data_IF_040984941422
#
_entry.id   IF_040984941422
#
_cell.length_a   1.000
_cell.length_b   1.000
_cell.length_c   1.000
_cell.angle_alpha   90.00
_cell.angle_beta   90.00
_cell.angle_gamma   90.00
#
_symmetry.space_group_name_H-M   'P 1'
#
loop_
_entity.id
_entity.type
_entity.pdbx_description
1 polymer ?
#
# COMPACT_ATOMS: atom_id res chain seq x y z
N UNK A 1 10.12 40.75 38.83
CA UNK A 1 10.14 41.47 37.52
C UNK A 1 8.97 41.46 36.71
N UNK A 2 8.02 42.18 36.65
CA UNK A 2 6.68 42.24 35.65
C UNK A 2 5.93 43.16 35.54
N UNK A 3 4.98 42.84 34.33
CA UNK A 3 4.40 43.97 33.49
C UNK A 3 5.09 45.18 32.37
N UNK A 4 4.61 45.55 31.40
CA UNK A 4 3.10 45.13 30.76
C UNK A 4 3.36 45.39 29.19
N UNK A 5 2.04 45.43 28.36
CA UNK A 5 1.54 45.55 27.30
C UNK A 5 2.41 45.77 26.26
N UNK A 6 2.12 45.38 24.68
CA UNK A 6 0.76 46.00 24.41
C UNK A 6 0.92 46.80 23.02
N UNK A 7 1.24 46.72 21.68
CA UNK A 7 0.53 47.51 20.75
C UNK A 7 -0.24 47.56 19.55
N UNK A 8 -1.16 47.76 19.28
CA UNK A 8 -2.13 47.90 18.06
C UNK A 8 -2.25 49.08 17.32
N UNK A 9 -2.76 48.78 15.88
CA UNK A 9 -3.16 50.01 15.24
C UNK A 9 -2.10 51.10 15.04
N UNK A 10 -2.43 51.89 13.69
CA UNK A 10 -3.16 52.10 12.51
C UNK A 10 -2.52 53.18 11.56
N UNK A 11 -3.34 53.23 10.30
CA UNK A 11 -3.21 54.51 9.49
C UNK A 11 -1.22 54.33 8.32
N UNK A 12 -1.79 55.61 7.86
CA UNK A 12 -2.04 55.53 6.39
C UNK A 12 -1.87 56.98 5.09
N UNK A 13 -2.30 56.41 4.19
CA UNK A 13 -1.86 57.25 2.80
C UNK A 13 -1.10 58.89 3.00
N UNK A 14 -0.29 58.89 1.95
CA UNK A 14 0.11 60.07 1.22
C UNK A 14 0.73 60.63 0.06
N UNK A 15 1.08 61.18 -1.01
CA UNK A 15 1.75 61.47 -2.13
C UNK A 15 2.33 63.28 -1.99
N UNK A 16 2.92 63.81 -2.57
CA UNK A 16 3.43 63.57 -4.34
C UNK A 16 4.98 63.85 -4.54
N UNK A 17 5.62 64.61 -5.42
CA UNK A 17 6.82 64.26 -6.10
C UNK A 17 7.35 65.88 -6.48
N UNK A 18 8.30 66.15 -7.63
CA UNK A 18 7.99 66.23 -9.14
C UNK A 18 9.09 66.11 -10.29
N UNK A 19 9.10 66.76 -11.35
CA UNK A 19 9.24 65.74 -13.02
C UNK A 19 10.17 67.03 -12.75
N UNK A 20 10.99 67.07 -14.33
CA UNK A 20 11.35 67.56 -15.13
C UNK A 20 11.77 66.95 -16.70
N UNK A 21 11.61 67.59 -17.58
CA UNK A 21 11.73 67.16 -19.01
C UNK A 21 12.38 67.93 -19.60
N UNK A 22 13.11 67.69 -21.03
CA UNK A 22 12.57 69.29 -22.07
C UNK A 22 12.35 68.07 -23.61
N UNK A 23 12.33 68.55 -24.43
CA UNK A 23 11.75 68.37 -25.57
C UNK A 23 12.88 69.20 -26.76
N UNK A 24 12.94 68.38 -27.87
CA UNK A 24 12.24 68.78 -29.41
C UNK A 24 12.87 68.09 -30.55
N UNK A 25 11.70 67.69 -31.86
CA UNK A 25 12.32 67.80 -33.34
C UNK A 25 13.43 67.04 -33.67
N UNK A 26 13.32 66.40 -34.64
CA UNK A 26 12.83 66.64 -36.20
C UNK A 26 12.54 65.67 -37.43
N UNK A 27 11.60 65.81 -38.81
CA UNK A 27 11.40 65.29 -39.83
C UNK A 27 12.62 64.25 -40.37
N UNK A 28 12.25 63.47 -40.60
CA UNK A 28 12.78 62.89 -42.15
C UNK A 28 12.41 61.46 -43.11
N UNK A 29 11.84 61.51 -44.21
CA UNK A 29 11.01 60.50 -45.09
C UNK A 29 12.05 60.04 -45.54
N UNK A 30 12.07 58.53 -45.82
CA UNK A 30 11.78 58.22 -47.79
C UNK A 30 11.38 56.47 -47.10
N UNK A 31 10.85 55.86 -48.37
CA UNK A 31 10.70 54.73 -49.06
C UNK A 31 10.99 53.28 -48.05
N UNK A 32 9.38 52.87 -48.56
CA UNK A 32 9.74 51.12 -48.31
C UNK A 32 10.60 50.85 -49.26
N UNK A 33 11.52 49.66 -49.05
CA UNK A 33 11.79 48.70 -49.70
C UNK A 33 11.82 46.98 -49.21
N UNK A 34 10.83 46.52 -49.95
CA UNK A 34 10.55 44.92 -49.94
C UNK A 34 11.49 44.38 -50.22
N UNK A 35 12.65 43.97 -49.39
CA UNK A 35 13.43 42.58 -49.91
C UNK A 35 13.19 40.99 -49.17
N UNK A 36 12.80 40.55 -50.02
CA UNK A 36 12.22 39.03 -49.64
C UNK A 36 13.72 37.85 -49.36
N UNK A 37 13.90 37.97 -48.17
CA UNK A 37 15.07 37.30 -47.84
C UNK A 37 14.10 35.75 -47.25
N UNK A 38 15.17 34.55 -48.66
CA UNK A 38 14.46 33.67 -48.67
C UNK A 38 15.02 32.83 -47.21
N UNK A 39 14.48 32.19 -46.87
CA UNK A 39 14.65 31.34 -45.29
C UNK A 39 16.15 30.50 -45.60
N UNK A 40 17.61 31.00 -44.68
CA UNK A 40 18.45 30.04 -44.71
C UNK A 40 18.15 29.30 -44.23
N UNK A 41 18.24 28.24 -45.20
CA UNK A 41 18.53 26.69 -44.69
C UNK A 41 19.64 26.56 -43.95
N UNK A 42 19.55 26.36 -42.50
CA UNK A 42 20.69 25.92 -41.43
C UNK A 42 21.66 24.68 -42.02
N UNK A 43 22.35 24.76 -42.65
CA UNK A 43 23.17 23.37 -43.36
C UNK A 43 23.52 22.29 -42.00
N UNK A 44 22.65 21.90 -41.50
CA UNK A 44 22.27 20.68 -40.48
C UNK A 44 20.82 20.29 -40.04
N UNK A 45 20.14 19.74 -40.10
CA UNK A 45 19.09 19.35 -39.79
C UNK A 45 19.35 18.44 -38.08
N UNK A 46 19.56 19.53 -37.28
CA UNK A 46 19.48 19.05 -35.82
C UNK A 46 18.75 18.20 -35.54
N UNK A 47 18.99 16.59 -35.09
CA UNK A 47 18.10 15.96 -34.68
C UNK A 47 16.60 16.47 -34.04
N UNK A 48 15.27 16.08 -34.55
CA UNK A 48 14.18 17.15 -34.03
C UNK A 48 13.69 15.78 -33.41
N UNK A 49 14.67 15.67 -31.65
CA UNK A 49 13.99 14.27 -30.50
C UNK A 49 12.78 14.88 -30.20
N UNK A 50 12.04 16.08 -30.20
CA UNK A 50 10.59 16.02 -29.71
C UNK A 50 10.13 15.00 -31.19
N UNK A 51 10.04 16.08 -32.30
CA UNK A 51 9.27 15.35 -33.57
C UNK A 51 9.57 13.52 -33.84
N UNK A 52 10.83 13.19 -33.27
CA UNK A 52 11.00 12.12 -33.48
C UNK A 52 9.83 11.15 -32.59
N UNK A 53 10.25 11.48 -31.12
CA UNK A 53 9.47 11.34 -30.37
C UNK A 53 7.86 11.29 -30.34
N UNK A 54 7.31 12.10 -31.02
CA UNK A 54 5.84 11.91 -31.49
C UNK A 54 5.60 10.85 -32.45
N UNK A 55 6.50 11.11 -33.75
CA UNK A 55 6.23 10.22 -34.93
C UNK A 55 6.22 9.11 -34.71
N UNK A 56 7.65 8.38 -34.18
CA UNK A 56 7.62 7.22 -33.98
C UNK A 56 7.15 6.23 -32.64
N UNK A 57 6.75 6.93 -31.67
CA UNK A 57 6.17 5.91 -31.09
C UNK A 57 4.47 6.29 -30.25
N UNK A 58 3.83 7.60 -30.96
CA UNK A 58 2.39 8.32 -30.13
C UNK A 58 2.50 8.85 -28.98
N UNK A 59 3.83 9.82 -28.36
CA UNK A 59 3.64 10.18 -27.38
C UNK A 59 3.53 10.95 -27.57
N UNK A 60 2.21 11.98 -26.82
CA UNK A 60 1.34 13.07 -26.80
C UNK A 60 2.29 14.22 -26.88
N UNK A 61 2.32 15.21 -27.44
CA UNK A 61 3.44 16.46 -27.89
C UNK A 61 3.90 16.62 -26.32
N UNK A 62 3.35 17.12 -25.38
CA UNK A 62 3.18 17.59 -23.94
C UNK A 62 3.97 16.83 -22.90
N UNK A 63 4.12 15.51 -23.84
CA UNK A 63 5.55 14.20 -23.29
C UNK A 63 6.57 14.43 -23.69
N UNK A 64 6.50 14.51 -24.97
CA UNK A 64 7.68 14.76 -25.74
C UNK A 64 8.22 16.16 -25.57
N UNK A 65 7.71 17.09 -25.23
CA UNK A 65 8.31 18.61 -24.30
C UNK A 65 9.23 17.97 -23.62
N UNK A 66 8.61 17.48 -22.45
CA UNK A 66 9.10 17.23 -20.90
C UNK A 66 10.25 15.97 -21.23
N UNK A 67 10.07 15.45 -22.61
CA UNK A 67 11.63 14.57 -22.33
C UNK A 67 12.54 14.92 -23.70
N UNK A 68 12.43 15.90 -24.36
CA UNK A 68 13.58 16.45 -25.17
C UNK A 68 14.47 16.99 -24.30
N UNK A 69 14.70 17.82 -23.55
CA UNK A 69 15.57 18.61 -22.80
C UNK A 69 16.98 17.65 -22.31
N UNK A 70 16.42 16.08 -21.88
CA UNK A 70 16.74 15.21 -21.48
C UNK A 70 17.62 14.40 -22.50
N UNK A 71 17.08 14.57 -23.46
CA UNK A 71 18.27 13.70 -24.52
C UNK A 71 18.95 14.54 -25.56
N UNK A 72 18.87 15.98 -25.43
CA UNK A 72 19.50 17.00 -25.96
C UNK A 72 20.78 16.66 -26.76
N UNK A 73 21.40 15.46 -26.41
CA UNK A 73 22.86 15.22 -26.97
C UNK A 73 23.04 13.96 -28.11
N UNK A 74 21.11 13.64 -28.40
CA UNK A 74 21.04 13.12 -29.55
C UNK A 74 21.30 13.82 -30.74
N UNK A 75 22.08 13.07 -31.67
CA UNK A 75 22.03 13.81 -33.37
C UNK A 75 21.97 12.55 -33.88
N UNK A 76 21.33 11.29 -33.58
CA UNK A 76 20.28 10.88 -34.37
C UNK A 76 19.84 9.68 -33.92
N UNK A 77 18.38 9.40 -34.49
CA UNK A 77 17.68 7.87 -34.21
C UNK A 77 18.70 7.10 -34.42
N UNK A 78 19.44 6.37 -34.91
CA UNK A 78 19.95 5.09 -34.65
C UNK A 78 20.06 4.71 -33.62
N UNK A 79 20.95 4.84 -32.55
CA UNK A 79 20.71 4.54 -30.97
C UNK A 79 19.34 4.48 -30.62
N UNK A 80 18.56 5.07 -30.77
CA UNK A 80 17.07 4.79 -30.36
C UNK A 80 15.97 4.07 -30.75
N UNK A 81 16.32 4.47 -32.10
CA UNK A 81 15.87 2.82 -33.40
C UNK A 81 16.30 1.82 -32.45
N UNK A 82 17.87 1.18 -32.05
CA UNK A 82 18.00 0.03 -31.87
C UNK A 82 17.78 -0.27 -30.51
N UNK A 83 17.32 1.06 -29.65
CA UNK A 83 17.06 0.43 -28.28
C UNK A 83 15.31 0.10 -28.07
N UNK A 84 14.62 0.68 -28.89
CA UNK A 84 13.13 0.55 -29.70
C UNK A 84 12.74 -1.01 -30.01
N UNK A 85 13.60 -1.19 -30.92
CA UNK A 85 13.82 -2.77 -31.70
C UNK A 85 14.17 -3.77 -30.76
N UNK A 86 15.13 -3.55 -30.11
CA UNK A 86 15.90 -4.70 -28.90
C UNK A 86 14.38 -4.58 -27.75
N UNK A 87 13.80 -3.81 -27.26
CA UNK A 87 12.49 -3.93 -26.22
C UNK A 87 11.45 -4.64 -27.21
N UNK A 88 11.56 -4.01 -28.38
CA UNK A 88 10.16 -4.80 -29.26
C UNK A 88 10.47 -6.97 -29.70
N UNK A 89 11.89 -6.76 -29.56
CA UNK A 89 12.48 -7.76 -29.73
C UNK A 89 12.15 -8.86 -28.35
N UNK A 90 12.33 -8.50 -26.96
CA UNK A 90 11.92 -8.89 -25.81
C UNK A 90 10.75 -9.20 -25.52
N UNK A 91 9.55 -8.36 -26.39
CA UNK A 91 8.53 -8.76 -26.44
C UNK A 91 7.52 -7.66 -25.73
N UNK A 92 8.06 -6.49 -25.57
CA UNK A 92 7.20 -5.38 -25.32
C UNK A 92 5.90 -4.79 -26.19
N UNK A 93 4.58 -4.18 -26.10
CA UNK A 93 3.73 -3.38 -26.79
C UNK A 93 4.55 -2.45 -26.94
N UNK A 94 3.72 -1.98 -28.40
CA UNK A 94 3.93 0.18 -28.45
C UNK A 94 3.82 0.72 -27.73
N UNK A 95 2.40 0.21 -27.04
CA UNK A 95 2.03 1.17 -25.49
C UNK A 95 2.87 0.74 -24.27
N UNK A 96 3.12 -0.23 -24.14
CA UNK A 96 4.53 0.04 -23.22
C UNK A 96 5.68 0.56 -22.92
N UNK A 97 6.17 0.50 -24.53
CA UNK A 97 7.58 1.27 -25.05
C UNK A 97 7.52 2.82 -24.50
N UNK A 98 6.02 3.27 -25.03
CA UNK A 98 5.57 4.70 -25.31
C UNK A 98 5.69 4.93 -23.46
N UNK A 99 4.97 4.30 -22.77
CA UNK A 99 4.72 4.65 -21.73
C UNK A 99 6.47 4.29 -20.84
N UNK A 100 7.07 3.58 -21.01
CA UNK A 100 8.24 3.43 -20.88
C UNK A 100 9.09 4.69 -21.13
N UNK A 101 9.60 4.97 -22.14
CA UNK A 101 9.88 6.03 -22.74
C UNK A 101 9.48 7.30 -21.74
N UNK A 102 7.93 7.74 -22.07
CA UNK A 102 7.54 8.72 -21.41
C UNK A 102 7.98 9.33 -20.00
N UNK A 103 8.50 7.72 -19.46
CA UNK A 103 9.07 7.96 -17.70
C UNK A 103 10.38 7.96 -18.13
N UNK A 104 10.54 7.40 -18.54
CA UNK A 104 12.41 7.39 -18.23
C UNK A 104 13.42 7.80 -19.81
N UNK A 105 12.84 8.67 -20.42
CA UNK A 105 13.33 8.91 -21.56
C UNK A 105 14.87 8.60 -22.24
N UNK A 106 15.84 9.03 -21.18
CA UNK A 106 17.39 8.29 -21.49
C UNK A 106 17.39 6.82 -21.31
N UNK A 107 16.28 6.29 -21.53
CA UNK A 107 16.56 4.81 -22.12
C UNK A 107 16.95 4.71 -23.59
N UNK A 108 16.37 5.75 -24.23
CA UNK A 108 16.70 5.85 -25.96
C UNK A 108 18.28 5.98 -25.79
N UNK A 109 19.30 6.33 -25.45
CA UNK A 109 20.55 7.03 -25.07
C UNK A 109 21.31 5.77 -24.10
N UNK A 110 20.92 4.42 -23.96
CA UNK A 110 21.42 3.59 -23.54
C UNK A 110 22.30 2.82 -24.89
N UNK A 111 23.34 1.89 -24.51
CA UNK A 111 23.74 0.75 -25.74
C UNK A 111 23.45 -0.25 -25.39
N UNK A 112 22.60 -1.05 -26.54
CA UNK A 112 22.40 -2.38 -26.61
C UNK A 112 22.65 -3.53 -26.50
N UNK A 113 24.29 -3.32 -27.36
CA UNK A 113 25.29 -4.46 -26.70
C UNK A 113 26.05 -4.46 -25.48
N UNK A 114 26.29 -3.36 -24.96
CA UNK A 114 27.25 -2.86 -23.88
C UNK A 114 26.46 -2.71 -22.23
N UNK A 115 24.99 -2.71 -22.49
CA UNK A 115 23.87 -1.96 -21.19
C UNK A 115 22.69 -3.13 -21.64
N UNK A 116 21.95 -2.93 -22.15
CA UNK A 116 20.61 -3.64 -22.24
C UNK A 116 20.61 -5.02 -22.06
N UNK A 117 21.23 -5.74 -23.42
CA UNK A 117 21.71 -6.92 -23.23
C UNK A 117 22.08 -7.35 -21.91
N UNK A 118 23.17 -7.54 -21.74
CA UNK A 118 23.75 -7.81 -20.49
C UNK A 118 23.28 -7.83 -19.49
N UNK A 119 22.46 -6.67 -19.10
CA UNK A 119 21.42 -6.71 -18.30
C UNK A 119 20.55 -7.48 -18.29
N UNK A 120 19.74 -7.41 -18.76
CA UNK A 120 18.49 -8.80 -19.23
C UNK A 120 18.92 -9.66 -19.11
N UNK A 121 20.14 -10.59 -19.82
CA UNK A 121 20.76 -11.66 -19.65
C UNK A 121 21.37 -11.75 -18.02
N UNK A 122 21.40 -10.83 -16.95
CA UNK A 122 22.13 -10.71 -16.00
C UNK A 122 20.52 -10.84 -15.04
N UNK A 123 19.05 -10.41 -15.65
CA UNK A 123 18.01 -10.80 -15.11
C UNK A 123 17.47 -11.88 -15.17
N UNK A 124 18.11 -12.71 -16.44
CA UNK A 124 18.11 -14.03 -16.96
C UNK A 124 18.67 -14.87 -15.82
N UNK A 125 20.15 -14.45 -15.93
CA UNK A 125 21.05 -15.26 -14.63
C UNK A 125 20.04 -15.42 -13.03
N UNK A 126 19.66 -14.85 -12.88
CA UNK A 126 18.49 -14.62 -11.57
C UNK A 126 17.08 -15.34 -11.66
N UNK A 127 16.90 -15.88 -12.56
CA UNK A 127 15.79 -16.77 -12.49
C UNK A 127 14.60 -16.57 -13.19
N UNK A 128 14.51 -15.14 -13.76
CA UNK A 128 13.28 -14.14 -14.38
C UNK A 128 13.22 -14.67 -16.17
N UNK A 129 12.40 -15.26 -15.73
CA UNK A 129 11.17 -15.21 -17.52
C UNK A 129 11.38 -14.27 -18.33
N UNK A 130 11.47 -14.25 -19.60
CA UNK A 130 11.15 -13.15 -20.73
C UNK A 130 10.23 -12.44 -20.35
N UNK A 131 8.55 -13.40 -19.96
CA UNK A 131 7.60 -12.32 -19.99
C UNK A 131 7.47 -11.62 -18.14
N UNK A 132 8.60 -12.21 -17.32
CA UNK A 132 8.58 -11.46 -16.18
C UNK A 132 9.51 -10.14 -16.41
N UNK A 133 10.58 -9.96 -17.29
CA UNK A 133 11.03 -9.24 -17.40
C UNK A 133 10.37 -7.66 -18.09
N UNK A 134 9.69 -8.74 -19.51
CA UNK A 134 8.57 -7.17 -19.99
C UNK A 134 7.87 -7.35 -18.99
N UNK A 135 6.78 -7.77 -18.22
CA UNK A 135 6.15 -7.23 -16.66
C UNK A 135 6.86 -6.14 -16.05
N UNK A 136 7.98 -6.47 -15.55
CA UNK A 136 8.38 -4.81 -14.72
C UNK A 136 9.26 -4.00 -15.47
N UNK A 137 9.33 -3.94 -16.69
CA UNK A 137 9.51 -3.20 -17.83
C UNK A 137 8.54 -1.99 -18.05
N UNK A 138 6.92 -2.95 -18.71
CA UNK A 138 5.81 -2.33 -18.75
C UNK A 138 5.13 -1.47 -17.39
N UNK A 139 5.40 -1.90 -15.91
CA UNK A 139 4.85 -1.37 -15.01
C UNK A 139 5.82 0.26 -15.01
N UNK A 140 7.00 0.41 -16.04
CA UNK A 140 7.85 1.60 -16.27
C UNK A 140 8.41 1.30 -14.80
N UNK A 141 8.96 -0.43 -14.01
CA UNK A 141 9.38 -0.44 -13.34
C UNK A 141 10.88 -0.86 -13.70
N UNK A 142 11.95 0.04 -13.64
CA UNK A 142 13.30 -0.56 -14.15
C UNK A 142 14.09 0.28 -15.51
N UNK A 143 14.94 0.61 -15.04
CA UNK A 143 16.03 1.55 -16.07
C UNK A 143 17.12 0.77 -17.03
N UNK A 144 17.63 -0.22 -16.24
CA UNK A 144 18.07 -1.19 -17.23
C UNK A 144 19.59 -0.26 -17.65
N UNK A 145 19.81 0.85 -17.07
CA UNK A 145 21.11 1.31 -17.56
C UNK A 145 22.32 1.16 -17.07
N UNK A 146 22.03 0.85 -15.93
CA UNK A 146 23.56 0.24 -15.08
C UNK A 146 23.38 -1.00 -14.75
N UNK A 147 24.88 -1.71 -13.76
CA UNK A 147 24.61 -2.89 -13.38
C UNK A 147 23.89 -2.68 -11.76
N UNK A 148 24.17 -1.29 -11.26
CA UNK A 148 23.49 -1.18 -10.25
C UNK A 148 21.50 -1.50 -9.92
N UNK A 149 20.97 -0.81 -11.60
CA UNK A 149 19.94 -1.40 -11.43
C UNK A 149 19.39 -2.48 -11.23
N UNK A 150 20.50 -3.59 -11.72
CA UNK A 150 20.05 -5.16 -11.85
C UNK A 150 20.54 -5.78 -10.35
N UNK A 151 21.47 -5.25 -9.77
CA UNK A 151 21.57 -5.20 -8.27
C UNK A 151 20.25 -4.88 -7.21
N UNK A 152 19.60 -3.77 -7.31
CA UNK A 152 18.84 -3.47 -7.14
C UNK A 152 17.43 -4.40 -6.88
N UNK A 153 17.04 -4.96 -8.31
CA UNK A 153 16.28 -5.61 -8.76
C UNK A 153 16.52 -7.03 -7.96
N UNK A 154 17.24 -7.32 -7.90
CA UNK A 154 18.17 -9.00 -7.58
C UNK A 154 17.79 -8.99 -5.79
N UNK A 155 18.18 -7.35 -5.29
CA UNK A 155 18.11 -7.90 -3.48
C UNK A 155 16.65 -7.46 -3.88
N UNK A 156 15.51 -6.71 -4.09
CA UNK A 156 14.40 -6.99 -4.06
C UNK A 156 13.63 -7.95 -4.30
N UNK A 157 13.91 -9.03 -5.44
CA UNK A 157 13.47 -10.49 -5.37
C UNK A 157 13.87 -11.11 -4.33
N UNK A 158 14.81 -11.19 -4.03
CA UNK A 158 15.29 -11.61 -2.61
C UNK A 158 14.55 -11.61 -1.56
N UNK A 159 14.34 -10.11 -1.29
CA UNK A 159 13.09 -9.42 -0.49
C UNK A 159 12.10 -9.79 -0.17
N UNK A 160 11.71 -9.95 -0.99
CA UNK A 160 10.18 -10.18 -1.55
C UNK A 160 9.28 -11.69 -1.64
N UNK A 161 10.88 -12.70 -2.09
CA UNK A 161 10.48 -13.71 -1.49
C UNK A 161 10.22 -14.28 -2.91
N UNK A 162 9.55 -13.99 -3.92
CA UNK A 162 9.21 -14.03 -5.23
C UNK A 162 8.81 -13.03 -6.25
N UNK A 163 8.67 -13.13 -7.30
CA UNK A 163 8.43 -11.90 -8.64
C UNK A 163 6.96 -11.57 -8.57
N UNK A 164 6.08 -12.51 -8.03
CA UNK A 164 4.38 -11.69 -7.71
C UNK A 164 4.23 -11.25 -6.82
N UNK A 165 5.09 -11.60 -5.61
CA UNK A 165 5.08 -10.83 -4.11
C UNK A 165 5.67 -9.17 -4.77
N UNK A 166 6.93 -9.17 -5.37
CA UNK A 166 7.08 -7.94 -5.98
C UNK A 166 6.49 -7.30 -6.89
N UNK A 167 5.85 -7.67 -7.90
CA UNK A 167 5.17 -7.20 -8.61
C UNK A 167 3.73 -6.99 -8.15
N UNK A 168 3.18 -7.34 -7.13
CA UNK A 168 1.74 -6.88 -6.42
C UNK A 168 2.32 -5.46 -5.91
N UNK A 169 3.41 -5.79 -4.86
CA UNK A 169 3.84 -4.27 -4.17
C UNK A 169 3.79 -3.20 -5.30
N UNK A 170 4.85 -3.52 -6.40
CA UNK A 170 4.43 -2.23 -6.98
C UNK A 170 3.26 -2.05 -7.99
N UNK A 171 2.59 -2.51 -8.15
CA UNK A 171 1.40 -2.45 -8.44
C UNK A 171 -0.16 -1.80 -7.70
N UNK A 172 0.80 -2.00 -6.08
CA UNK A 172 -0.45 -1.64 -5.17
C UNK A 172 -0.04 -0.11 -4.73
N UNK A 173 1.49 0.61 -4.70
CA UNK A 173 2.12 2.01 -4.74
C UNK A 173 3.04 2.36 -5.60
N UNK A 174 2.82 1.93 -6.73
CA UNK A 174 3.67 2.60 -7.93
C UNK A 174 4.99 2.10 -7.86
N UNK A 175 5.88 2.31 -8.57
CA UNK A 175 7.54 2.12 -8.64
C UNK A 175 8.24 2.69 -8.10
N UNK A 176 7.59 3.28 -6.74
CA UNK A 176 8.09 4.43 -5.51
C UNK A 176 9.49 3.41 -5.14
N UNK A 177 9.41 2.19 -4.56
CA UNK A 177 10.83 1.09 -4.51
C UNK A 177 12.03 1.24 -5.06
N UNK A 178 11.75 1.33 -6.52
CA UNK A 178 12.69 0.71 -7.64
C UNK A 178 13.64 2.47 -7.45
N UNK A 179 12.93 3.82 -7.13
CA UNK A 179 13.46 5.24 -7.24
C UNK A 179 14.28 5.18 -5.94
N UNK A 180 13.60 4.71 -4.98
CA UNK A 180 14.50 4.76 -3.42
C UNK A 180 16.18 4.38 -3.98
N UNK A 181 16.76 4.67 -2.93
CA UNK A 181 18.02 4.20 -2.88
C UNK A 181 18.62 3.16 -1.74
N UNK A 182 18.92 2.12 -2.81
CA UNK A 182 18.90 0.80 -1.89
C UNK A 182 20.07 1.04 -0.80
N UNK A 183 21.02 1.35 -0.74
CA UNK A 183 21.71 1.58 0.47
C UNK A 183 21.90 2.40 1.67
N UNK A 184 20.87 3.70 1.08
CA UNK A 184 20.91 4.81 1.91
C UNK A 184 18.99 4.79 2.59
N UNK A 185 18.48 4.04 1.83
CA UNK A 185 17.02 3.97 2.47
C UNK A 185 16.14 2.02 2.57
N UNK A 186 16.53 1.88 1.05
CA UNK A 186 15.97 0.26 1.55
C UNK A 186 16.58 -0.51 2.60
N UNK A 187 18.11 -1.05 2.63
CA UNK A 187 18.47 -1.83 3.55
C UNK A 187 18.80 -1.09 4.49
N UNK A 188 18.92 -0.17 5.18
CA UNK A 188 18.35 0.41 6.91
C UNK A 188 17.13 -0.01 7.10
N UNK A 189 16.19 0.01 6.47
CA UNK A 189 14.49 0.02 6.83
C UNK A 189 14.59 -1.47 6.88
N UNK A 190 15.22 -2.31 5.93
CA UNK A 190 15.11 -3.48 6.53
C UNK A 190 15.97 -4.34 7.08
N UNK A 191 16.95 -3.64 8.13
CA UNK A 191 17.87 -3.89 8.68
C UNK A 191 16.99 -3.64 10.20
N UNK A 192 16.57 -2.05 9.96
CA UNK A 192 15.18 -1.67 11.18
C UNK A 192 14.21 -2.80 11.39
N UNK A 193 13.55 -3.04 10.61
CA UNK A 193 12.31 -4.04 10.43
C UNK A 193 13.27 -5.13 11.31
N UNK A 194 14.45 -6.11 11.04
CA UNK A 194 15.17 -7.08 11.90
C UNK A 194 15.43 -6.42 13.48
N UNK A 195 15.79 -5.60 13.52
CA UNK A 195 15.90 -5.30 14.86
C UNK A 195 14.91 -5.28 16.16
N UNK A 196 13.90 -4.95 14.81
CA UNK A 196 12.25 -5.32 15.42
C UNK A 196 11.86 -6.77 15.73
N UNK A 197 12.78 -7.51 15.27
CA UNK A 197 12.19 -8.82 15.36
C UNK A 197 11.58 -9.72 14.44
N UNK A 198 11.25 -8.62 13.56
CA UNK A 198 10.47 -9.70 11.80
C UNK A 198 11.92 -10.22 11.20
N UNK A 199 11.22 -11.90 10.97
CA UNK A 199 12.20 -12.12 10.53
C UNK A 199 11.56 -12.19 8.93
N UNK A 200 12.54 -12.50 7.96
CA UNK A 200 12.43 -12.10 6.23
C UNK A 200 11.31 -12.63 5.84
N UNK A 201 10.61 -13.71 6.56
CA UNK A 201 9.27 -13.89 5.75
C UNK A 201 8.33 -13.19 5.99
N UNK A 202 8.48 -12.49 7.24
CA UNK A 202 7.48 -11.18 7.77
C UNK A 202 7.88 -9.91 7.22
N UNK A 203 8.80 -9.84 7.59
CA UNK A 203 9.50 -8.68 6.82
C UNK A 203 8.97 -8.51 4.75
N UNK A 204 8.83 -9.92 4.14
CA UNK A 204 8.62 -9.75 2.92
C UNK A 204 6.74 -9.55 2.85
N UNK A 205 6.17 -10.59 3.41
CA UNK A 205 4.36 -10.22 3.63
C UNK A 205 4.25 -8.92 4.21
N UNK A 206 4.45 -7.95 5.61
CA UNK A 206 4.57 -7.04 5.50
C UNK A 206 5.11 -5.61 4.03
N UNK A 207 5.97 -5.89 3.56
CA UNK A 207 6.56 -5.33 2.53
C UNK A 207 5.11 -5.59 0.97
N UNK A 208 5.13 -6.79 1.42
CA UNK A 208 3.90 -6.64 -0.33
C UNK A 208 2.55 -5.50 0.60
N UNK A 209 2.08 -5.69 1.54
CA UNK A 209 1.10 -4.85 1.64
C UNK A 209 0.99 -3.44 2.25
N UNK A 210 2.53 -3.33 2.67
CA UNK A 210 2.85 -1.82 3.35
C UNK A 210 4.42 -1.81 2.58
N UNK A 211 4.19 -1.04 1.08
CA UNK A 211 5.99 -0.93 0.19
C UNK A 211 6.32 0.34 0.87
N UNK A 212 5.87 0.80 1.45
CA UNK A 212 6.21 2.50 1.33
C UNK A 212 7.08 2.48 2.96
N UNK A 213 6.96 1.53 3.82
CA UNK A 213 7.97 1.21 5.25
C UNK A 213 9.62 1.29 4.28
N UNK A 214 9.68 0.27 3.22
CA UNK A 214 11.10 0.03 2.57
C UNK A 214 11.91 1.71 1.80
N UNK A 215 10.72 2.75 1.59
CA UNK A 215 10.84 3.98 0.95
C UNK A 215 10.84 5.27 1.44
N UNK A 216 10.41 5.16 2.95
CA UNK A 216 9.98 6.13 3.70
C UNK A 216 11.76 6.00 4.69
N UNK A 217 11.92 7.72 5.42
CA UNK A 217 12.68 8.31 6.12
C UNK A 217 12.40 7.20 7.35
N UNK A 218 13.71 6.71 7.74
CA UNK A 218 13.40 5.80 8.69
C UNK A 218 13.06 6.38 10.55
N UNK A 219 13.04 7.48 10.51
CA UNK A 219 12.50 8.17 11.63
C UNK A 219 10.98 7.75 11.60
N UNK A 220 9.98 7.67 10.48
CA UNK A 220 8.99 7.61 10.06
C UNK A 220 8.22 5.87 10.69
N UNK A 221 9.47 4.98 9.99
CA UNK A 221 9.14 3.95 9.95
C UNK A 221 9.31 3.41 11.82
N UNK A 222 10.27 3.55 12.21
CA UNK A 222 10.55 3.99 13.84
C UNK A 222 9.25 4.62 14.91
N UNK A 223 9.14 5.21 14.20
CA UNK A 223 7.18 6.14 15.03
C UNK A 223 6.50 5.47 14.90
N UNK A 224 6.43 4.07 13.91
CA UNK A 224 5.32 3.47 13.87
C UNK A 224 5.64 2.06 14.46
N UNK A 225 6.45 1.63 14.76
CA UNK A 225 6.69 0.57 15.17
C UNK A 225 7.24 0.94 16.97
N UNK A 226 7.51 1.93 17.24
CA UNK A 226 6.98 2.31 19.27
C UNK A 226 6.36 2.16 19.03
N UNK A 227 5.41 3.36 18.34
CA UNK A 227 3.59 2.80 18.28
C UNK A 227 2.94 1.62 18.64
N UNK A 228 3.57 0.27 17.82
CA UNK A 228 2.98 -0.59 18.50
C UNK A 228 3.54 -1.83 19.62
N UNK A 229 4.75 -1.05 20.24
CA UNK A 229 5.54 -1.28 21.45
C UNK A 229 4.33 -0.74 22.60
N UNK A 230 4.52 0.38 22.43
CA UNK A 230 3.16 1.27 23.58
C UNK A 230 1.57 1.07 23.21
N UNK A 231 1.36 -0.42 22.51
CA UNK A 231 0.22 -0.81 22.53
C UNK A 231 0.05 -2.17 22.89
N UNK A 232 1.39 -2.64 23.86
CA UNK A 232 1.76 -3.70 25.01
C UNK A 232 2.05 -4.71 23.66
N UNK A 233 2.94 -4.66 22.53
CA UNK A 233 2.90 -5.60 21.51
C UNK A 233 4.54 -5.61 21.52
N UNK A 234 5.20 -6.91 22.26
CA UNK A 234 6.86 -6.91 22.43
C UNK A 234 6.78 -7.40 20.82
N UNK A 235 8.42 -6.44 20.87
CA UNK A 235 9.66 -6.95 19.97
C UNK A 235 9.49 -8.70 19.47
N UNK A 236 9.54 -9.06 18.32
CA UNK A 236 9.97 -10.28 17.73
C UNK A 236 8.72 -11.34 18.03
N UNK A 237 7.11 -10.59 18.59
CA UNK A 237 6.37 -11.53 18.79
C UNK A 237 5.53 -11.51 17.03
N UNK A 238 5.06 -12.72 17.01
CA UNK A 238 4.47 -13.20 15.93
C UNK A 238 3.34 -12.10 15.47
N UNK A 239 2.40 -11.00 16.14
CA UNK A 239 1.55 -10.54 16.29
C UNK A 239 2.46 -8.72 16.17
N UNK A 240 3.72 -8.48 15.61
CA UNK A 240 4.31 -7.78 15.85
C UNK A 240 4.30 -7.17 14.10
N UNK A 241 3.90 -7.74 13.43
CA UNK A 241 4.50 -7.81 11.43
C UNK A 241 2.79 -7.34 11.01
N UNK A 242 2.10 -8.07 12.07
CA UNK A 242 0.25 -7.51 12.07
C UNK A 242 -0.08 -5.75 12.47
N UNK A 243 0.24 -5.62 13.73
CA UNK A 243 -0.11 -4.35 14.38
C UNK A 243 0.79 -3.34 13.87
N UNK A 244 1.83 -3.39 13.00
CA UNK A 244 2.62 -2.66 11.77
C UNK A 244 1.89 -2.76 10.81
N UNK A 245 1.40 -3.62 10.33
CA UNK A 245 0.26 -3.05 9.15
C UNK A 245 -0.80 -2.57 9.60
N UNK A 246 -1.74 -3.00 10.65
CA UNK A 246 -2.82 -2.36 11.33
C UNK A 246 -2.55 -0.56 11.33
N UNK A 247 -1.07 -0.08 11.98
CA UNK A 247 -1.16 0.85 12.03
C UNK A 247 -0.26 2.15 11.39
N UNK A 248 -0.06 1.50 9.87
CA UNK A 248 0.49 1.69 9.23
C UNK A 248 0.06 3.17 8.39
N UNK A 249 -1.11 3.56 8.55
CA UNK A 249 -1.41 4.87 7.95
C UNK A 249 -2.61 5.25 8.88
N UNK A 250 -2.04 5.10 9.80
CA UNK A 250 -3.22 5.59 11.14
C UNK A 250 -2.40 6.51 12.11
N UNK A 251 -2.76 7.50 12.22
CA UNK A 251 -2.41 8.83 13.14
C UNK A 251 -2.49 8.52 14.52
N UNK A 252 -1.28 8.63 15.63
CA UNK A 252 -1.34 8.30 17.32
C UNK A 252 -2.46 8.82 17.48
N UNK A 253 -3.34 9.68 17.47
CA UNK A 253 -4.28 10.11 17.66
C UNK A 253 -6.07 9.38 17.44
N UNK A 254 -5.78 9.04 16.01
CA UNK A 254 -6.44 7.91 15.34
C UNK A 254 -6.69 6.46 16.48
N UNK A 255 -5.20 6.11 16.44
CA UNK A 255 -5.00 5.31 16.98
C UNK A 255 -5.80 4.95 18.88
N UNK A 256 -5.08 5.67 19.76
CA UNK A 256 -5.66 6.21 21.14
C UNK A 256 -7.07 6.65 20.97
N UNK A 257 -8.02 6.96 19.95
CA UNK A 257 -9.38 7.36 20.01
C UNK A 257 -9.91 6.13 19.40
N UNK A 258 -9.36 5.23 18.28
CA UNK A 258 -10.26 3.40 18.44
C UNK A 258 -9.81 2.71 19.75
N UNK A 259 -8.89 2.91 20.53
CA UNK A 259 -8.54 2.07 21.97
C UNK A 259 -9.61 2.48 22.85
N UNK A 260 -9.95 4.08 22.71
CA UNK A 260 -10.88 4.66 23.92
C UNK A 260 -12.47 4.00 23.57
N UNK A 261 -12.69 3.91 22.11
CA UNK A 261 -13.70 3.25 21.31
C UNK A 261 -14.15 1.61 21.70
N UNK A 262 -12.65 1.18 21.82
CA UNK A 262 -12.97 -0.31 21.64
C UNK A 262 -13.09 -0.49 23.18
N UNK A 263 -12.53 -0.53 24.11
CA UNK A 263 -12.86 -0.03 25.93
C UNK A 263 -14.42 0.28 26.08
N UNK A 264 -15.12 1.47 25.56
CA UNK A 264 -16.50 1.66 25.69
C UNK A 264 -17.20 0.69 24.92
N UNK A 265 -16.64 0.14 23.52
CA UNK A 265 -18.14 -0.99 23.42
C UNK A 265 -18.30 -2.11 23.72
N UNK A 266 -16.80 -2.39 24.42
CA UNK A 266 -16.60 -3.79 24.77
C UNK A 266 -16.63 -3.58 26.37
N UNK A 267 -16.31 -2.90 26.82
CA UNK A 267 -16.39 -2.28 28.45
C UNK A 267 -15.14 -2.92 29.26
N UNK A 268 -14.36 -3.26 28.40
CA UNK A 268 -12.83 -3.29 28.57
C UNK A 268 -11.93 -1.60 29.54
N UNK A 269 -11.23 -2.17 30.43
CA UNK A 269 -10.31 -1.78 30.96
C UNK A 269 -9.27 -1.19 30.51
N UNK A 270 -7.92 -0.94 30.64
CA UNK A 270 -6.70 -0.56 30.38
C UNK A 270 -6.35 -1.79 30.01
N UNK A 271 -5.99 -2.25 31.16
CA UNK A 271 -5.42 -3.94 30.72
C UNK A 271 -5.91 -5.06 29.53
N UNK A 272 -7.57 -4.70 29.90
CA UNK A 272 -8.08 -5.99 29.19
C UNK A 272 -7.97 -5.60 27.42
N UNK A 273 -8.12 -3.92 27.12
CA UNK A 273 -8.24 -3.43 26.03
C UNK A 273 -6.39 -3.94 25.35
N UNK A 274 -5.42 -3.99 26.25
CA UNK A 274 -4.34 -4.61 26.00
C UNK A 274 -4.16 -5.70 24.99
N UNK A 275 -4.76 -6.39 26.09
CA UNK A 275 -4.33 -8.18 26.18
C UNK A 275 -5.47 -8.64 24.79
N UNK A 276 -6.02 -7.67 24.56
CA UNK A 276 -7.43 -8.02 23.43
C UNK A 276 -6.62 -7.41 21.97
N UNK A 277 -6.01 -5.66 21.52
CA UNK A 277 -5.09 -5.18 21.11
C UNK A 277 -3.73 -6.58 20.62
N UNK A 278 -2.54 -6.64 21.58
CA UNK A 278 -1.97 -7.65 22.00
C UNK A 278 -2.16 -8.74 20.84
N UNK A 279 -3.00 -9.66 21.42
CA UNK A 279 -3.33 -10.93 20.64
C UNK A 279 -4.27 -11.09 19.19
N UNK A 280 -4.91 -9.52 18.81
CA UNK A 280 -5.22 -9.34 17.59
C UNK A 280 -5.35 -7.84 17.00
N UNK A 281 -4.40 -7.65 16.43
CA UNK A 281 -4.04 -5.99 16.45
C UNK A 281 -4.79 -5.32 15.16
N UNK A 282 -5.51 -6.12 14.06
CA UNK A 282 -6.40 -6.04 13.01
C UNK A 282 -8.18 -5.57 13.41
N UNK A 283 -7.93 -5.37 15.07
CA UNK A 283 -9.54 -5.30 15.47
C UNK A 283 -9.20 -3.37 15.46
N UNK A 284 -7.67 -3.33 15.39
CA UNK A 284 -8.23 -1.56 15.17
C UNK A 284 -8.93 -1.06 13.46
N UNK A 285 -8.97 -2.09 12.38
CA UNK A 285 -9.02 -1.66 11.47
C UNK A 285 -10.68 -2.05 11.01
N UNK A 286 -10.86 -2.83 12.19
CA UNK A 286 -12.65 -2.77 11.54
C UNK A 286 -13.04 -1.24 12.22
N UNK A 287 -14.77 -1.28 11.34
CA UNK A 287 -15.53 -0.29 11.69
C UNK A 287 -16.00 -0.42 13.07
N UNK A 288 -17.31 0.68 13.48
CA UNK A 288 -17.59 0.77 14.58
C UNK A 288 -18.38 -0.09 14.65
N UNK A 289 -19.67 0.08 13.91
CA UNK A 289 -20.74 -0.51 13.67
C UNK A 289 -20.42 -2.24 13.57
N UNK A 290 -19.63 -2.22 13.09
CA UNK A 290 -18.67 -3.56 13.12
C UNK A 290 -18.77 -4.57 14.41
N UNK A 291 -18.10 -3.51 15.32
CA UNK A 291 -17.59 -3.84 16.43
C UNK A 291 -19.20 -3.93 17.18
N UNK A 292 -19.40 -2.86 17.45
CA UNK A 292 -20.88 -2.37 18.14
C UNK A 292 -21.90 -4.24 17.89
N UNK A 293 -22.50 -4.56 16.83
CA UNK A 293 -22.94 -5.66 16.73
C UNK A 293 -22.46 -6.51 17.34
N UNK A 294 -21.28 -6.88 17.56
CA UNK A 294 -20.54 -7.87 18.27
C UNK A 294 -20.74 -7.82 19.61
N UNK A 295 -20.38 -6.50 20.33
CA UNK A 295 -20.46 -6.50 21.68
C UNK A 295 -21.72 -7.06 21.90
N UNK A 296 -22.98 -6.21 21.08
CA UNK A 296 -24.75 -6.49 21.43
C UNK A 296 -24.29 -8.11 21.82
N UNK A 297 -24.42 -8.90 20.49
CA UNK A 297 -24.50 -10.36 20.54
C UNK A 297 -23.61 -10.86 21.93
N UNK A 298 -22.39 -10.39 21.88
CA UNK A 298 -21.65 -11.42 23.03
C UNK A 298 -21.69 -10.65 24.55
N UNK A 299 -21.95 -9.62 24.84
CA UNK A 299 -22.18 -9.03 26.35
C UNK A 299 -24.03 -9.51 26.27
N UNK A 300 -24.50 -8.89 25.31
CA UNK A 300 -26.18 -8.63 25.82
C UNK A 300 -26.91 -9.98 25.82
N UNK A 301 -26.39 -10.75 24.45
CA UNK A 301 -27.22 -11.71 24.04
C UNK A 301 -26.33 -13.12 24.41
N UNK A 302 -25.78 -13.07 24.73
CA UNK A 302 -24.69 -14.67 25.44
C UNK A 302 -24.54 -14.13 26.69
N UNK A 303 -24.14 -12.91 27.16
CA UNK A 303 -24.03 -12.95 28.73
C UNK A 303 -22.63 -12.84 29.05
N UNK A 304 -21.51 -13.29 28.02
CA UNK A 304 -20.13 -12.97 28.49
C UNK A 304 -19.11 -11.97 28.77
N UNK A 305 -18.52 -12.19 29.64
CA UNK A 305 -18.11 -11.43 30.58
C UNK A 305 -16.76 -10.60 29.56
N UNK A 306 -16.50 -9.07 29.86
CA UNK A 306 -15.61 -8.53 29.19
C UNK A 306 -14.54 -8.97 29.02
N UNK A 307 -13.94 -9.77 30.25
CA UNK A 307 -12.40 -10.20 30.42
C UNK A 307 -12.34 -11.28 29.72
N UNK A 308 -13.14 -12.63 29.17
CA UNK A 308 -13.14 -13.79 28.79
C UNK A 308 -13.24 -13.15 26.88
N UNK A 309 -13.74 -12.01 26.14
CA UNK A 309 -13.55 -11.73 25.08
C UNK A 309 -12.30 -11.50 24.64
N UNK A 310 -11.48 -10.13 26.15
CA UNK A 310 -10.50 -9.74 25.60
C UNK A 310 -9.48 -10.55 25.56
N UNK A 311 -9.27 -11.91 26.24
CA UNK A 311 -8.18 -12.46 26.19
C UNK A 311 -8.89 -13.61 25.18
N UNK A 312 -9.86 -13.38 24.01
CA UNK A 312 -10.11 -14.29 23.29
C UNK A 312 -10.52 -13.73 21.84
N UNK A 313 -9.59 -12.17 21.31
CA UNK A 313 -10.44 -10.64 20.53
C UNK A 313 -9.89 -11.73 18.99
N UNK A 314 -9.95 -12.93 18.69
CA UNK A 314 -9.85 -13.66 17.77
C UNK A 314 -11.72 -14.05 17.18
N UNK A 315 -12.31 -14.20 18.39
CA UNK A 315 -13.65 -14.40 17.99
C UNK A 315 -14.31 -13.04 17.42
N UNK A 316 -13.97 -11.93 17.15
CA UNK A 316 -13.98 -10.59 16.83
C UNK A 316 -14.05 -10.68 15.32
N UNK A 317 -13.52 -11.52 14.67
CA UNK A 317 -12.70 -11.86 13.12
C UNK A 317 -13.81 -12.66 12.88
N UNK A 318 -14.65 -13.42 13.52
CA UNK A 318 -15.57 -14.69 12.53
C UNK A 318 -16.86 -13.64 12.05
N UNK A 319 -18.00 -14.29 11.84
CA UNK A 319 -18.99 -14.09 10.95
C UNK A 319 -20.17 -14.15 12.10
N UNK A 320 -20.77 -12.86 12.26
CA UNK A 320 -21.93 -13.09 13.03
C UNK A 320 -23.09 -13.95 12.65
N UNK A 321 -23.55 -13.74 11.46
CA UNK A 321 -24.70 -14.83 10.82
C UNK A 321 -24.71 -15.86 10.67
N UNK A 322 -23.24 -16.01 10.01
CA UNK A 322 -22.78 -17.14 9.34
C UNK A 322 -22.07 -18.20 11.04
N UNK A 323 -21.36 -17.80 12.22
CA UNK A 323 -20.74 -18.91 12.70
C UNK A 323 -21.01 -18.75 14.19
N UNK A 324 -20.96 -17.01 14.38
CA UNK A 324 -20.96 -16.87 16.07
C UNK A 324 -22.42 -17.33 16.54
N UNK A 325 -23.91 -16.64 15.52
CA UNK A 325 -25.07 -16.58 16.06
C UNK A 325 -25.72 -18.51 16.32
N UNK A 326 -24.99 -19.43 15.32
CA UNK A 326 -25.51 -20.63 14.98
C UNK A 326 -24.88 -21.52 15.85
N UNK A 327 -23.79 -21.17 16.27
CA UNK A 327 -22.73 -22.03 17.40
C UNK A 327 -23.24 -21.89 18.46
N UNK A 328 -23.56 -20.75 18.52
CA UNK A 328 -23.43 -20.36 20.01
C UNK A 328 -25.33 -20.60 20.34
N UNK A 329 -25.94 -20.56 19.42
CA UNK A 329 -27.78 -21.39 19.55
C UNK A 329 -27.24 -22.50 19.86
N UNK A 330 -26.81 -23.37 19.08
CA UNK A 330 -26.32 -24.80 19.35
C UNK A 330 -25.46 -25.40 20.80
N UNK A 331 -24.84 -24.49 21.12
CA UNK A 331 -23.99 -24.90 22.60
C UNK A 331 -25.05 -24.23 23.59
N UNK A 332 -25.79 -23.43 23.69
CA UNK A 332 -26.84 -23.19 24.43
C UNK A 332 -27.80 -24.27 24.40
N UNK A 333 -28.26 -24.93 23.31
CA UNK A 333 -29.38 -25.95 22.93
C UNK A 333 -28.80 -27.14 24.03
N UNK A 334 -27.69 -27.40 23.32
CA UNK A 334 -27.09 -28.93 23.90
C UNK A 334 -26.78 -28.42 25.58
N UNK A 335 -26.72 -27.28 26.07
CA UNK A 335 -26.54 -27.43 27.79
C UNK A 335 -27.62 -27.60 28.04
N UNK A 336 -28.92 -26.41 27.72
CA UNK A 336 -30.06 -26.69 27.86
C UNK A 336 -30.93 -28.20 28.14
N UNK A 337 -30.67 -28.96 27.57
CA UNK A 337 -30.67 -30.60 26.91
C UNK A 337 -30.28 -30.95 27.76
N UNK A 338 -29.14 -31.63 28.65
CA UNK A 338 -28.24 -31.91 29.29
C UNK A 338 -27.20 -32.80 28.25
N UNK A 339 -27.51 -32.16 26.72
CA UNK A 339 -26.33 -33.03 25.92
C UNK A 339 -24.96 -32.42 25.62
N UNK A 340 -24.62 -31.44 26.62
CA UNK A 340 -23.38 -30.59 26.75
C UNK A 340 -22.60 -30.57 27.95
N UNK A 341 -21.91 -30.65 28.24
CA UNK A 341 -21.18 -30.45 29.65
C UNK A 341 -21.54 -28.87 29.96
N UNK A 342 -21.73 -28.35 30.89
CA UNK A 342 -22.52 -26.82 31.13
C UNK A 342 -20.87 -26.18 31.17
N UNK A 343 -19.81 -26.38 31.67
CA UNK A 343 -18.64 -25.54 31.42
C UNK A 343 -17.79 -25.78 30.52
N UNK A 344 -18.89 -26.43 29.15
CA UNK A 344 -17.44 -26.24 28.10
C UNK A 344 -17.59 -24.87 27.70
N UNK A 345 -16.42 -24.30 27.46
CA UNK A 345 -15.75 -23.48 26.85
C UNK A 345 -16.40 -22.86 25.50
N UNK A 346 -16.92 -21.79 25.54
CA UNK A 346 -17.48 -21.21 23.93
C UNK A 346 -17.05 -21.56 22.80
N UNK A 347 -15.83 -20.57 22.83
CA UNK A 347 -15.07 -20.74 22.45
C UNK A 347 -14.54 -21.79 21.28
N UNK A 348 -13.79 -22.56 22.25
CA UNK A 348 -13.48 -23.65 22.04
C UNK A 348 -14.27 -24.31 20.69
N UNK A 349 -15.49 -24.01 20.60
CA UNK A 349 -16.54 -24.62 19.66
C UNK A 349 -16.42 -23.47 18.51
N UNK A 350 -16.48 -22.25 18.51
CA UNK A 350 -16.08 -21.27 17.73
C UNK A 350 -15.29 -21.44 16.74
N UNK A 351 -13.94 -21.60 17.50
CA UNK A 351 -12.88 -21.80 16.63
C UNK A 351 -12.73 -23.28 15.33
N UNK A 352 -13.94 -23.95 15.56
CA UNK A 352 -13.52 -25.33 15.03
C UNK A 352 -13.71 -25.29 13.37
N UNK A 353 -13.20 -25.93 12.43
CA UNK A 353 -13.38 -25.93 11.15
C UNK A 353 -15.16 -26.62 10.60
N UNK A 354 -15.58 -26.04 10.13
CA UNK A 354 -17.39 -26.98 9.70
C UNK A 354 -17.28 -28.20 10.17
N UNK A 355 -16.65 -29.08 9.33
CA UNK A 355 -16.45 -30.31 9.51
C UNK A 355 -16.34 -30.47 10.83
N UNK A 356 -15.25 -30.57 11.53
CA UNK A 356 -15.24 -31.65 13.15
C UNK A 356 -15.91 -30.30 13.81
N UNK A 357 -16.97 -28.94 13.70
CA UNK A 357 -17.77 -28.91 14.40
C UNK A 357 -19.17 -29.70 14.43
N UNK A 358 -19.74 -30.29 12.87
CA UNK A 358 -20.63 -31.07 12.86
C UNK A 358 -20.38 -32.34 13.16
N UNK A 359 -19.05 -32.54 12.79
CA UNK A 359 -18.75 -33.98 13.84
C UNK A 359 -19.10 -34.35 15.05
N UNK A 360 -18.68 -32.54 15.77
CA UNK A 360 -18.57 -33.09 17.19
C UNK A 360 -19.85 -32.74 17.90
N UNK A 361 -20.51 -31.94 17.09
CA UNK A 361 -21.93 -31.16 17.89
C UNK A 361 -22.95 -30.92 17.30
N UNK A 362 -23.25 -31.62 16.23
CA UNK A 362 -24.39 -32.01 15.31
C UNK A 362 -24.57 -33.74 15.37
N UNK A 363 -24.01 -34.35 14.53
CA UNK A 363 -24.13 -35.74 14.44
C UNK A 363 -24.21 -36.40 15.54
N UNK A 364 -23.59 -36.05 16.76
CA UNK A 364 -24.04 -37.26 17.83
C UNK A 364 -25.51 -37.11 18.10
N UNK A 365 -25.93 -35.87 18.55
CA UNK A 365 -27.49 -35.86 18.93
C UNK A 365 -28.10 -35.91 17.96
N UNK A 366 -28.39 -36.72 16.88
CA UNK A 366 -29.50 -36.59 15.96
C UNK A 366 -30.54 -37.66 15.99
N UNK A 367 -30.66 -38.28 16.93
CA UNK A 367 -31.63 -38.79 17.95
C UNK A 367 -32.15 -38.27 19.02
N UNK A 368 -31.53 -38.04 20.09
CA UNK A 368 -31.75 -36.61 20.83
C UNK A 368 -32.47 -35.26 20.27
N UNK A 369 -31.75 -34.92 19.26
CA UNK A 369 -32.55 -33.49 18.80
C UNK A 369 -32.38 -33.87 17.34
N UNK A 370 -33.71 -34.15 17.13
CA UNK A 370 -33.81 -34.81 15.23
C UNK A 370 -33.58 -32.93 14.44
N UNK A 371 -34.39 -32.45 14.94
CA UNK A 371 -34.20 -30.95 14.30
C UNK A 371 -32.50 -30.00 14.10
N UNK A 372 -31.92 -30.28 15.37
CA UNK A 372 -30.70 -29.74 15.60
C UNK A 372 -30.08 -28.99 14.36
N UNK A 373 -30.07 -29.92 13.20
CA UNK A 373 -29.17 -30.04 12.18
C UNK A 373 -29.52 -29.01 11.23
N UNK A 374 -31.24 -29.08 11.32
CA UNK A 374 -32.06 -28.27 10.59
C UNK A 374 -31.75 -27.02 10.81
N UNK A 375 -32.17 -26.78 12.02
CA UNK A 375 -31.84 -25.84 13.03
C UNK A 375 -30.77 -24.67 12.71
N UNK A 376 -29.57 -25.52 12.97
CA UNK A 376 -28.19 -25.14 12.50
C UNK A 376 -28.09 -24.65 11.03
N UNK A 377 -28.63 -25.64 10.47
CA UNK A 377 -28.22 -24.82 8.55
C UNK A 377 -29.58 -23.34 8.48
N UNK A 378 -30.40 -23.30 8.89
CA UNK A 378 -31.17 -22.21 9.20
C UNK A 378 -30.57 -20.67 9.59
N UNK A 379 -30.21 -21.34 11.16
CA UNK A 379 -29.49 -20.07 11.91
C UNK A 379 -27.97 -19.89 10.80
N UNK A 380 -27.10 -20.81 10.35
CA UNK A 380 -26.35 -20.21 9.34
C UNK A 380 -26.94 -19.63 8.29
N UNK A 381 -28.04 -19.46 7.93
CA UNK A 381 -28.96 -18.90 6.95
C UNK A 381 -29.36 -17.18 7.31
N UNK A 382 -29.07 -17.16 8.62
CA UNK A 382 -29.66 -15.62 9.18
C UNK A 382 -31.12 -15.59 9.86
N UNK A 383 -31.79 -17.33 9.83
CA UNK A 383 -33.41 -17.12 10.33
C UNK A 383 -33.03 -17.45 12.02
N UNK A 384 -33.73 -17.80 12.67
CA UNK A 384 -34.23 -17.78 13.86
C UNK A 384 -35.09 -18.97 14.27
N UNK A 385 -34.37 -20.07 14.09
CA UNK A 385 -35.72 -21.13 14.51
C UNK A 385 -35.97 -21.51 16.35
N UNK A 386 -36.94 -21.65 16.34
CA UNK A 386 -38.20 -21.49 17.35
C UNK A 386 -37.10 -22.19 18.62
N UNK A 387 -36.44 -23.81 17.82
CA UNK A 387 -35.62 -24.34 19.85
C UNK A 387 -34.71 -23.36 19.49
N UNK A 388 -33.93 -21.99 19.00
CA UNK A 388 -32.98 -21.29 19.52
C UNK A 388 -33.47 -20.10 20.40
N UNK A 389 -34.58 -19.81 20.46
CA UNK A 389 -35.31 -19.05 21.62
C UNK A 389 -35.41 -19.46 22.64
N UNK A 390 -34.35 -18.82 23.08
CA UNK A 390 -33.89 -19.37 24.85
C UNK A 390 -35.06 -17.97 25.49
N UNK A 391 -35.23 -18.07 26.37
CA UNK A 391 -36.15 -17.06 27.18
C UNK A 391 -35.38 -16.93 28.22
#
# INVERSE_FOLDING_TARGET
MLRLRLGCRALSQLLPPPSSSPISQLLGYHSRLLSAAAPVVSPNPSFAVEDYLVSTRGLVRAQALKASPKLAHLRSPANPDAVLAFLAGLGLSGADVAALVAREPQLLCAKVERTLAPNVAALTGVGLSRSEIVGLLSLGCGKLRSRSDVSKLQYHLSLFGSIDNFLHALKRKGCSILWADLERVVKPNVAFLREFGLGPCDIAKLCVAQPWLLTSRAERVRATAVCVEGLGIPRGSGMFRHALNAVAFVSKEKIAAKVEHLKKTFRWSDAEVGIAISRAPNVLNKTKEFLQRRSEFLISDLGLEPAYIARRPVMLSYSLERRLRPRSYVVKFLKANGLLDPDRDLYSVLVLSEKVFMEKYICPHKEAAPCLAGDYADACKGLLPTNFRFT
#
